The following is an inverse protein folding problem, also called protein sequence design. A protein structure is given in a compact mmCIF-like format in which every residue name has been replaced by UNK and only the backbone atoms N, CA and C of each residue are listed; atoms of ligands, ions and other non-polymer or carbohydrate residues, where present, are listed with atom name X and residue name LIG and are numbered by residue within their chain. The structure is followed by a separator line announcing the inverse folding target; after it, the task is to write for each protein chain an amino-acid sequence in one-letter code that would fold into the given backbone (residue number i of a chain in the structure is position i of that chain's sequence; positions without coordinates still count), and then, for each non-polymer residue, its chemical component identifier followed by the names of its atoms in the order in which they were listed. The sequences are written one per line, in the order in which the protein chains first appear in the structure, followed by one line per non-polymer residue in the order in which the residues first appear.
data_IF_944037080713
#
_entry.id   IF_944037080713
#
_cell.length_a   1.000
_cell.length_b   1.000
_cell.length_c   1.000
_cell.angle_alpha   90.00
_cell.angle_beta   90.00
_cell.angle_gamma   90.00
#
_symmetry.space_group_name_H-M   'P 1'
#
loop_
_entity.id
_entity.type
_entity.pdbx_description
1 polymer ?
#
# COMPACT_ATOMS: atom_id res chain seq x y z
N UNK A 1 -17.21 -2.07 0.21
CA UNK A 1 -17.80 -2.41 -1.05
C UNK A 1 -16.75 -3.83 -1.44
N UNK A 2 -17.63 -5.05 -1.40
CA UNK A 2 -17.02 -6.53 -1.91
C UNK A 2 -16.38 -6.41 -3.12
N UNK A 3 -15.35 -5.19 -3.24
CA UNK A 3 -14.62 -5.07 -4.88
C UNK A 3 -14.33 -6.33 -5.56
N UNK A 4 -13.41 -7.50 -4.95
CA UNK A 4 -12.64 -8.05 -5.84
C UNK A 4 -13.06 -9.69 -6.04
N UNK A 5 -14.53 -9.89 -4.98
CA UNK A 5 -15.17 -11.20 -4.33
C UNK A 5 -16.49 -11.05 -5.59
N UNK A 6 -17.01 -10.19 -5.00
CA UNK A 6 -18.12 -10.30 -6.54
C UNK A 6 -18.46 -9.70 -7.44
N UNK A 7 -17.58 -9.08 -8.33
CA UNK A 7 -16.81 -9.06 -9.50
C UNK A 7 -16.39 -10.07 -10.36
N UNK A 8 -15.53 -11.12 -9.47
CA UNK A 8 -15.38 -12.30 -10.16
C UNK A 8 -16.20 -13.63 -10.39
N UNK A 9 -17.22 -13.44 -9.20
CA UNK A 9 -18.55 -14.05 -8.98
C UNK A 9 -19.33 -13.69 -9.98
N UNK A 10 -19.81 -12.40 -10.12
CA UNK A 10 -20.64 -11.40 -10.86
C UNK A 10 -20.35 -11.84 -12.46
N UNK A 11 -19.37 -11.88 -12.62
CA UNK A 11 -18.13 -12.12 -14.19
C UNK A 11 -18.59 -13.86 -14.45
N UNK A 12 -18.33 -14.53 -13.97
CA UNK A 12 -18.66 -16.19 -13.69
C UNK A 12 -20.36 -16.03 -14.34
N UNK A 13 -20.89 -15.58 -13.45
CA UNK A 13 -22.61 -15.79 -13.43
C UNK A 13 -22.86 -14.67 -14.89
N UNK A 14 -22.40 -13.89 -15.16
CA UNK A 14 -23.07 -13.71 -16.87
C UNK A 14 -22.31 -14.60 -17.59
N UNK A 15 -20.90 -15.08 -17.85
CA UNK A 15 -20.18 -16.03 -18.79
C UNK A 15 -21.11 -17.96 -18.48
N UNK A 16 -21.91 -17.77 -17.53
CA UNK A 16 -22.85 -18.66 -17.73
C UNK A 16 -24.01 -18.93 -18.89
N UNK A 17 -24.50 -17.29 -18.49
CA UNK A 17 -26.03 -17.29 -19.29
C UNK A 17 -25.30 -16.26 -20.32
N UNK A 18 -24.36 -16.28 -21.11
CA UNK A 18 -23.78 -15.98 -22.12
C UNK A 18 -24.25 -16.69 -23.61
N UNK A 19 -24.56 -16.15 -24.62
CA UNK A 19 -24.96 -16.94 -25.52
C UNK A 19 -23.38 -17.72 -26.14
N UNK A 20 -23.85 -19.19 -26.53
CA UNK A 20 -22.63 -19.52 -26.77
C UNK A 20 -22.17 -19.15 -28.37
N UNK A 21 -22.20 -18.34 -29.23
CA UNK A 21 -21.23 -17.70 -30.24
C UNK A 21 -20.30 -17.25 -29.80
N UNK A 22 -20.41 -16.05 -28.52
CA UNK A 22 -19.45 -15.54 -28.12
C UNK A 22 -18.31 -16.45 -27.66
N UNK A 23 -17.57 -15.73 -27.74
CA UNK A 23 -15.57 -16.08 -27.63
C UNK A 23 -15.45 -16.44 -26.13
N UNK A 24 -15.62 -15.61 -25.12
CA UNK A 24 -15.61 -15.88 -24.10
C UNK A 24 -16.17 -17.21 -23.24
N UNK A 25 -17.47 -17.22 -23.81
CA UNK A 25 -18.25 -18.64 -23.69
C UNK A 25 -17.81 -19.49 -24.23
N UNK A 26 -17.55 -19.71 -25.27
CA UNK A 26 -16.71 -20.95 -25.91
C UNK A 26 -15.45 -21.45 -25.05
N UNK A 27 -14.66 -20.04 -24.92
CA UNK A 27 -13.30 -20.56 -24.32
C UNK A 27 -13.86 -21.02 -22.80
N UNK A 28 -14.55 -20.57 -22.39
CA UNK A 28 -14.83 -21.25 -20.80
C UNK A 28 -16.22 -21.96 -20.76
N UNK A 29 -16.36 -22.71 -21.77
CA UNK A 29 -16.95 -23.94 -22.25
C UNK A 29 -15.79 -25.21 -22.06
N UNK A 30 -15.02 -24.71 -23.41
CA UNK A 30 -13.84 -25.19 -23.52
C UNK A 30 -13.29 -25.86 -22.39
N UNK A 31 -12.29 -25.01 -22.02
CA UNK A 31 -11.30 -25.24 -19.94
C UNK A 31 -12.50 -25.79 -19.64
N UNK A 32 -13.82 -25.85 -19.31
CA UNK A 32 -14.46 -27.00 -18.43
C UNK A 32 -14.47 -27.95 -19.25
N UNK A 33 -15.01 -28.27 -20.70
CA UNK A 33 -14.76 -29.55 -21.45
C UNK A 33 -13.30 -30.27 -20.71
N UNK A 34 -12.09 -29.44 -21.45
CA UNK A 34 -10.62 -30.10 -21.09
C UNK A 34 -10.23 -30.10 -19.34
N UNK A 35 -11.43 -29.62 -18.13
CA UNK A 35 -10.86 -30.14 -17.31
C UNK A 35 -9.82 -28.93 -16.47
N UNK A 36 -9.67 -28.04 -17.11
CA UNK A 36 -8.28 -27.48 -16.87
C UNK A 36 -8.90 -26.36 -16.45
N UNK A 37 -8.27 -26.40 -14.65
CA UNK A 37 -7.84 -25.63 -14.15
C UNK A 37 -7.25 -24.80 -13.68
N UNK A 38 -7.97 -23.73 -14.23
CA UNK A 38 -7.59 -22.08 -13.86
C UNK A 38 -6.87 -21.59 -12.70
N UNK A 39 -5.81 -20.78 -12.40
CA UNK A 39 -6.05 -20.43 -10.81
C UNK A 39 -7.66 -19.40 -10.91
N UNK A 40 -7.83 -18.71 -12.13
CA UNK A 40 -9.11 -18.00 -11.99
C UNK A 40 -10.60 -18.80 -11.58
N UNK A 41 -10.61 -20.16 -11.93
CA UNK A 41 -11.50 -21.03 -12.11
C UNK A 41 -11.33 -21.44 -10.81
N UNK A 42 -10.17 -21.66 -10.14
CA UNK A 42 -9.83 -22.20 -9.07
C UNK A 42 -10.45 -20.91 -8.06
N UNK A 43 -10.45 -19.81 -8.22
CA UNK A 43 -10.66 -18.77 -6.99
C UNK A 43 -12.11 -18.31 -7.31
N UNK A 44 -12.32 -18.40 -8.17
CA UNK A 44 -13.78 -17.99 -8.65
C UNK A 44 -14.74 -19.60 -7.61
N UNK A 45 -14.42 -20.75 -7.73
CA UNK A 45 -14.85 -21.72 -7.12
C UNK A 45 -14.71 -22.06 -5.46
N UNK A 46 -14.01 -20.89 -4.88
CA UNK A 46 -12.76 -21.33 -4.08
C UNK A 46 -14.30 -19.58 -3.13
N UNK A 47 -14.22 -18.65 -3.65
CA UNK A 47 -15.53 -17.96 -3.52
C UNK A 47 -16.88 -17.98 -3.81
N UNK A 48 -17.37 -18.82 -4.48
CA UNK A 48 -19.22 -19.47 -4.82
C UNK A 48 -19.47 -20.28 -3.98
N UNK A 49 -17.67 -21.16 -3.38
CA UNK A 49 -18.29 -22.10 -1.60
C UNK A 49 -18.31 -21.04 -0.56
N UNK A 50 -17.04 -20.02 -0.60
CA UNK A 50 -17.45 -19.25 0.93
C UNK A 50 -18.92 -18.33 1.00
N UNK A 51 -18.85 -17.86 -0.38
CA UNK A 51 -20.63 -17.26 -0.25
C UNK A 51 -21.76 -18.02 -0.29
N UNK A 52 -21.69 -19.29 -0.32
CA UNK A 52 -23.02 -19.96 -0.50
C UNK A 52 -23.53 -20.07 -2.07
N UNK A 53 -23.01 -19.37 -2.94
CA UNK A 53 -23.71 -19.44 -4.32
C UNK A 53 -23.98 -20.88 -4.99
N UNK A 54 -22.61 -21.71 -4.60
CA UNK A 54 -22.70 -23.20 -5.12
C UNK A 54 -24.18 -24.19 -4.39
N UNK A 55 -24.70 -23.31 -2.94
CA UNK A 55 -25.35 -24.29 -2.16
C UNK A 55 -27.25 -23.18 -2.69
N UNK A 56 -27.12 -21.95 -2.74
CA UNK A 56 -28.31 -21.39 -3.11
C UNK A 56 -28.14 -20.66 -4.95
N UNK A 57 -27.75 -21.02 -5.28
CA UNK A 57 -27.88 -20.51 -7.31
C UNK A 57 -29.04 -18.91 -7.28
N UNK A 58 -28.19 -18.43 -8.35
CA UNK A 58 -29.05 -16.97 -8.16
C UNK A 58 -30.13 -17.20 -9.37
N UNK A 59 -31.32 -17.41 -9.38
CA UNK A 59 -32.25 -17.13 -10.44
C UNK A 59 -32.66 -16.07 -10.50
N UNK A 60 -32.40 -14.74 -11.26
CA UNK A 60 -32.57 -14.23 -11.40
C UNK A 60 -32.75 -13.59 -13.14
N UNK A 61 -33.35 -13.28 -14.23
CA UNK A 61 -33.47 -12.68 -15.40
C UNK A 61 -32.86 -11.37 -15.37
N UNK A 62 -31.69 -11.72 -16.06
CA UNK A 62 -30.75 -10.04 -16.55
C UNK A 62 -29.56 -9.69 -16.13
N UNK A 63 -28.55 -9.82 -16.44
CA UNK A 63 -27.16 -9.20 -16.32
C UNK A 63 -26.78 -8.14 -14.81
N UNK A 64 -27.67 -7.35 -15.32
CA UNK A 64 -27.15 -6.17 -14.06
C UNK A 64 -28.32 -6.68 -12.79
N UNK A 65 -29.37 -7.17 -13.00
CA UNK A 65 -29.93 -7.57 -11.82
C UNK A 65 -29.31 -8.88 -10.75
N UNK A 66 -28.34 -9.48 -11.91
CA UNK A 66 -27.60 -10.62 -11.33
C UNK A 66 -26.27 -10.22 -10.43
N UNK A 67 -25.67 -9.37 -11.27
CA UNK A 67 -24.68 -8.66 -10.42
C UNK A 67 -25.09 -7.65 -9.55
N UNK A 68 -25.89 -7.20 -8.96
CA UNK A 68 -26.58 -6.44 -7.89
C UNK A 68 -26.94 -7.62 -6.53
N UNK A 69 -27.59 -8.13 -7.02
CA UNK A 69 -27.67 -9.41 -6.11
C UNK A 69 -26.42 -10.05 -5.51
N UNK A 70 -25.67 -10.18 -6.64
CA UNK A 70 -23.83 -11.36 -5.98
C UNK A 70 -23.46 -9.74 -5.19
N UNK A 71 -23.54 -8.64 -5.38
CA UNK A 71 -23.05 -7.82 -4.93
C UNK A 71 -23.21 -7.87 -2.95
N UNK A 72 -24.72 -7.32 -3.22
CA UNK A 72 -25.36 -7.40 -1.93
C UNK A 72 -25.17 -8.73 -1.27
N UNK A 73 -25.19 -10.23 -1.75
CA UNK A 73 -24.63 -11.32 -0.75
C UNK A 73 -23.92 -10.97 0.16
N UNK A 74 -22.31 -10.92 -1.37
CA UNK A 74 -20.98 -11.00 -0.67
C UNK A 74 -21.01 -9.62 0.92
N UNK A 75 -21.47 -8.68 0.11
CA UNK A 75 -21.40 -7.74 1.18
C UNK A 75 -21.99 -7.98 2.64
N UNK A 76 -23.26 -8.69 2.51
CA UNK A 76 -23.97 -9.09 3.73
C UNK A 76 -23.03 -10.05 4.37
N UNK A 77 -22.78 -11.11 3.70
CA UNK A 77 -21.75 -12.13 4.70
C UNK A 77 -20.32 -11.60 4.72
N UNK A 78 -19.43 -10.95 4.22
CA UNK A 78 -18.78 -9.99 4.44
C UNK A 78 -18.71 -8.98 5.78
N UNK A 79 -19.78 -8.43 5.92
CA UNK A 79 -20.58 -7.39 7.24
C UNK A 79 -20.84 -8.62 7.83
N UNK A 80 -21.45 -9.34 8.04
CA UNK A 80 -21.18 -10.95 9.39
C UNK A 80 -20.28 -11.06 9.67
N UNK A 81 -19.29 -11.92 8.71
CA UNK A 81 -17.58 -11.99 8.74
C UNK A 81 -17.19 -11.10 9.71
N UNK A 82 -17.16 -9.67 9.72
CA UNK A 82 -16.60 -8.66 10.38
C UNK A 82 -17.10 -8.63 11.72
N UNK A 83 -18.83 -8.50 11.80
CA UNK A 83 -19.67 -8.68 13.39
C UNK A 83 -18.83 -10.17 14.12
N UNK A 84 -18.72 -11.15 13.66
CA UNK A 84 -17.99 -12.03 14.27
C UNK A 84 -16.85 -12.24 14.88
N UNK A 85 -16.15 -11.24 14.25
CA UNK A 85 -14.84 -11.27 14.45
C UNK A 85 -14.38 -10.12 14.90
N UNK A 86 -15.21 -9.19 15.17
CA UNK A 86 -15.51 -8.18 16.03
C UNK A 86 -16.02 -8.91 17.89
N UNK A 87 -16.99 -9.59 17.63
CA UNK A 87 -17.33 -10.17 18.84
C UNK A 87 -16.41 -10.68 19.92
N UNK A 88 -15.43 -11.65 18.47
CA UNK A 88 -14.22 -12.73 19.57
C UNK A 88 -13.62 -11.40 19.91
N UNK A 89 -13.16 -10.15 20.10
CA UNK A 89 -12.66 -8.98 20.34
C UNK A 89 -13.04 -8.45 21.80
N UNK A 90 -12.20 -8.51 22.46
CA UNK A 90 -12.95 -7.94 23.92
C UNK A 90 -12.56 -6.31 23.92
N UNK A 91 -11.67 -6.34 23.55
CA UNK A 91 -10.89 -4.89 23.10
C UNK A 91 -10.95 -3.90 22.61
N UNK A 92 -12.09 -4.57 21.68
CA UNK A 92 -13.50 -3.82 20.53
C UNK A 92 -14.88 -3.44 20.88
N UNK A 93 -14.86 -3.66 22.06
CA UNK A 93 -16.12 -3.37 22.80
C UNK A 93 -16.77 -1.99 22.53
N UNK A 94 -15.95 -0.56 22.59
CA UNK A 94 -16.40 0.50 22.59
C UNK A 94 -16.75 0.53 20.47
N UNK A 95 -16.05 0.06 20.27
CA UNK A 95 -15.95 0.19 18.71
C UNK A 95 -17.13 -0.17 17.63
N UNK A 96 -17.92 -1.51 18.61
CA UNK A 96 -18.82 -2.27 18.20
C UNK A 96 -19.80 -1.30 18.93
N UNK A 97 -19.90 -0.49 19.98
CA UNK A 97 -21.43 -0.35 20.02
C UNK A 97 -21.46 1.18 19.30
N UNK A 98 -20.32 1.63 18.77
CA UNK A 98 -20.54 3.05 17.76
C UNK A 98 -20.54 2.34 16.41
N UNK A 99 -20.31 1.10 15.82
CA UNK A 99 -19.68 1.02 14.35
C UNK A 99 -20.45 -0.35 14.27
N UNK A 100 -21.76 -0.34 12.97
CA UNK A 100 -22.89 -1.24 12.47
C UNK A 100 -22.06 -1.88 11.51
N UNK A 101 -21.33 -0.95 10.29
CA UNK A 101 -21.18 -1.57 9.36
C UNK A 101 -19.56 -1.41 9.48
N UNK A 102 -18.76 -2.36 8.21
CA UNK A 102 -17.09 -1.98 8.18
C UNK A 102 -16.93 -0.80 7.30
N UNK A 103 -16.83 0.12 7.64
CA UNK A 103 -16.02 1.42 7.37
C UNK A 103 -15.41 1.21 5.74
N UNK A 104 -16.36 1.91 4.85
CA UNK A 104 -15.79 1.84 3.21
C UNK A 104 -14.80 3.21 3.34
N UNK A 105 -13.23 2.60 3.31
CA UNK A 105 -12.20 3.90 3.30
C UNK A 105 -11.68 3.53 1.73
N UNK A 106 -11.90 5.17 1.37
CA UNK A 106 -11.60 5.12 -0.80
C UNK A 106 -10.41 5.62 -1.08
N UNK A 107 -9.27 5.68 -0.11
CA UNK A 107 -8.26 6.36 -0.09
C UNK A 107 -7.14 5.31 -0.23
N UNK A 108 -7.47 4.06 0.19
CA UNK A 108 -7.00 3.27 -0.07
C UNK A 108 -6.56 2.38 -1.52
N UNK A 109 -5.35 2.13 -2.27
CA UNK A 109 -5.36 1.59 -3.75
C UNK A 109 -4.56 0.63 -3.55
N UNK A 110 -3.93 -0.10 -3.94
CA UNK A 110 -3.12 -1.57 -3.59
C UNK A 110 -1.76 -1.08 -4.12
N UNK A 111 -1.05 0.14 -4.13
CA UNK A 111 -0.08 0.98 -4.06
C UNK A 111 0.48 1.45 -3.11
N UNK A 112 2.42 1.61 -3.39
CA UNK A 112 3.22 1.44 -2.26
C UNK A 112 2.89 2.48 -1.35
N UNK A 113 2.14 3.78 -1.85
CA UNK A 113 1.93 4.85 -0.91
C UNK A 113 0.54 4.76 -0.26
N UNK A 114 -0.27 3.90 -0.24
CA UNK A 114 -0.96 3.33 0.24
C UNK A 114 -0.69 2.57 1.81
N UNK A 115 0.20 1.85 1.33
CA UNK A 115 1.39 0.42 2.32
C UNK A 115 1.41 1.61 3.34
N UNK A 116 2.24 2.60 3.13
CA UNK A 116 3.59 3.62 3.47
C UNK A 116 2.27 4.25 4.35
N UNK A 117 0.50 4.96 3.68
CA UNK A 117 -0.36 5.85 4.37
C UNK A 117 -0.83 5.10 5.67
N UNK A 118 -0.52 3.39 5.85
CA UNK A 118 -1.59 2.58 6.73
C UNK A 118 -0.22 2.61 7.64
N UNK A 119 0.95 2.90 7.40
CA UNK A 119 1.67 2.48 8.38
C UNK A 119 1.81 4.16 9.70
N UNK A 120 1.89 4.80 8.21
CA UNK A 120 1.59 6.18 9.32
C UNK A 120 0.14 6.09 10.18
N UNK A 121 -0.74 5.83 9.46
CA UNK A 121 -1.52 5.78 10.44
C UNK A 121 -1.67 4.87 11.59
N UNK A 122 -1.10 4.23 11.62
CA UNK A 122 -1.24 2.80 12.37
C UNK A 122 0.17 3.29 14.06
N UNK A 123 0.79 4.95 13.44
CA UNK A 123 1.83 5.07 14.21
C UNK A 123 3.28 4.00 13.83
N UNK A 124 3.40 3.54 12.92
CA UNK A 124 4.60 2.55 12.69
C UNK A 124 5.58 3.10 11.63
N UNK A 125 5.04 4.31 10.96
CA UNK A 125 6.12 4.74 10.07
C UNK A 125 7.16 4.49 10.35
N UNK A 126 7.97 4.04 9.79
CA UNK A 126 9.87 3.47 10.38
C UNK A 126 10.71 4.54 9.98
N UNK A 127 10.05 5.84 10.26
CA UNK A 127 11.26 6.94 9.92
C UNK A 127 12.41 6.85 11.09
N UNK A 128 13.54 7.95 11.03
CA UNK A 128 15.01 7.70 11.88
C UNK A 128 14.42 7.44 12.95
N UNK A 129 13.64 8.45 13.85
CA UNK A 129 13.12 8.82 15.68
C UNK A 129 12.49 7.35 15.73
N UNK A 130 11.24 6.94 14.71
CA UNK A 130 11.35 5.50 15.13
C UNK A 130 12.42 4.35 15.20
N UNK A 131 13.01 4.05 14.38
CA UNK A 131 14.78 2.91 14.24
C UNK A 131 15.20 3.53 15.40
N UNK A 132 15.19 4.54 15.93
CA UNK A 132 16.45 4.80 16.88
C UNK A 132 15.49 3.77 18.27
N UNK A 133 14.93 3.46 18.33
CA UNK A 133 14.25 2.53 19.50
C UNK A 133 14.70 0.91 19.36
N UNK A 134 15.59 0.87 18.09
CA UNK A 134 15.79 -0.68 17.64
C UNK A 134 17.09 -0.64 17.02
N UNK A 135 17.81 0.16 16.41
CA UNK A 135 19.40 0.39 15.85
C UNK A 135 19.77 1.68 16.38
N UNK A 136 20.95 1.20 16.52
CA UNK A 136 22.09 2.44 17.47
C UNK A 136 23.17 2.45 16.09
N UNK A 137 23.20 2.76 14.78
CA UNK A 137 23.37 2.86 13.66
C UNK A 137 23.46 4.73 13.59
N UNK A 138 25.24 4.65 13.52
CA UNK A 138 25.77 6.46 13.47
C UNK A 138 24.24 7.19 12.44
N UNK A 139 23.68 6.57 11.35
CA UNK A 139 22.52 6.73 10.67
C UNK A 139 21.64 6.90 10.99
N UNK A 140 21.11 6.46 11.81
CA UNK A 140 19.65 6.06 12.73
C UNK A 140 19.83 6.80 13.92
N UNK A 141 21.05 7.23 14.53
CA UNK A 141 21.69 8.67 15.43
C UNK A 141 21.23 9.88 14.87
N UNK A 142 21.84 10.45 14.00
CA UNK A 142 21.32 11.51 13.80
C UNK A 142 20.46 12.16 13.81
N UNK A 143 19.44 11.29 13.48
CA UNK A 143 17.60 11.37 13.01
C UNK A 143 17.26 12.34 11.97
N UNK A 144 18.14 13.51 11.80
CA UNK A 144 18.22 14.33 10.67
C UNK A 144 17.50 13.78 9.17
N UNK A 145 16.62 14.57 8.75
CA UNK A 145 16.14 13.97 7.59
C UNK A 145 16.93 14.01 6.38
N UNK A 146 17.12 13.01 5.56
CA UNK A 146 17.76 12.80 4.25
C UNK A 146 17.65 13.80 3.42
N UNK A 147 16.53 14.31 3.12
CA UNK A 147 16.06 15.33 2.00
C UNK A 147 15.93 16.61 2.50
N UNK A 148 15.34 17.10 3.83
CA UNK A 148 15.88 18.62 4.06
C UNK A 148 16.80 18.72 4.54
N UNK A 149 17.32 18.20 5.60
CA UNK A 149 18.87 18.12 5.98
C UNK A 149 18.70 19.01 7.37
N UNK A 150 17.49 19.65 7.90
CA UNK A 150 17.14 20.22 8.70
C UNK A 150 16.60 20.47 10.06
N UNK A 151 15.58 19.27 9.93
CA UNK A 151 15.58 18.63 10.81
C UNK A 151 15.20 17.24 11.05
N UNK A 152 14.75 16.85 12.20
CA UNK A 152 14.49 14.89 12.47
C UNK A 152 13.39 14.54 12.01
N UNK A 153 13.80 13.07 11.22
CA UNK A 153 12.83 12.19 10.47
C UNK A 153 11.88 12.00 11.46
N UNK A 154 10.63 12.80 11.48
CA UNK A 154 9.43 11.78 12.46
C UNK A 154 8.51 12.23 11.48
N UNK A 155 7.34 11.29 11.75
CA UNK A 155 6.39 11.01 10.97
C UNK A 155 5.05 12.66 10.39
N UNK A 156 5.41 13.61 11.32
CA UNK A 156 4.78 14.89 11.10
C UNK A 156 5.55 15.60 10.29
N UNK A 157 6.94 15.80 10.44
CA UNK A 157 7.99 16.79 9.75
C UNK A 157 7.55 15.91 8.42
N UNK A 158 7.73 14.71 8.07
CA UNK A 158 7.50 14.06 6.45
C UNK A 158 6.09 14.20 5.82
N UNK A 159 5.35 14.41 6.99
CA UNK A 159 3.64 14.28 6.13
C UNK A 159 3.74 15.55 5.97
N UNK A 160 3.59 16.94 6.82
CA UNK A 160 3.36 18.04 6.70
C UNK A 160 4.05 19.18 6.75
N UNK A 161 5.52 19.23 7.17
CA UNK A 161 6.18 20.90 7.18
C UNK A 161 7.48 20.09 6.15
N UNK A 162 8.01 19.23 5.89
CA UNK A 162 9.11 18.60 5.25
C UNK A 162 8.94 19.55 3.71
N UNK A 163 10.02 20.14 3.48
CA UNK A 163 10.15 20.86 2.43
C UNK A 163 11.27 20.40 1.23
N UNK A 164 11.62 19.17 1.32
CA UNK A 164 12.42 18.38 0.44
C UNK A 164 11.67 17.39 0.04
N UNK A 165 10.54 17.18 0.25
CA UNK A 165 9.12 16.51 -0.15
C UNK A 165 8.54 17.20 -1.13
N UNK A 166 7.83 16.75 -1.81
CA UNK A 166 6.77 17.12 -3.09
C UNK A 166 6.12 15.98 -3.59
N UNK A 167 4.30 16.71 -3.16
CA UNK A 167 3.87 17.57 -3.30
C UNK A 167 3.92 18.16 -1.70
N UNK A 168 3.94 19.39 -1.49
CA UNK A 168 4.03 20.46 -0.44
C UNK A 168 2.63 19.89 -0.02
N UNK A 169 1.64 19.85 1.51
CA UNK A 169 0.37 20.31 1.80
C UNK A 169 0.63 21.77 1.97
N UNK A 170 -1.10 22.49 2.06
CA UNK A 170 -1.20 23.60 2.23
C UNK A 170 -0.67 23.95 3.67
N UNK A 171 -0.40 25.42 4.18
CA UNK A 171 0.14 25.37 5.17
C UNK A 171 -0.42 25.31 6.44
N UNK A 172 -2.12 25.35 6.00
CA UNK A 172 -3.00 24.74 7.50
C UNK A 172 -3.59 23.45 7.43
N UNK A 173 -2.98 22.30 6.70
CA UNK A 173 -3.27 21.21 6.53
C UNK A 173 -2.73 20.51 7.66
N UNK A 174 -3.89 20.07 8.94
CA UNK A 174 -3.54 19.39 10.13
C UNK A 174 -2.89 17.76 9.69
N UNK A 175 -2.48 17.28 10.59
CA UNK A 175 -1.90 15.66 10.47
C UNK A 175 -2.94 14.73 10.52
N UNK A 176 -4.33 15.21 11.46
CA UNK A 176 -4.98 14.29 11.13
C UNK A 176 -5.95 14.55 9.76
N UNK A 177 -6.19 15.59 9.18
CA UNK A 177 -6.60 15.59 7.39
C UNK A 177 -5.42 14.70 6.80
N UNK A 178 -4.12 15.34 6.84
CA UNK A 178 -3.40 14.77 5.65
C UNK A 178 -3.42 12.98 5.99
N UNK A 179 -3.43 12.50 6.96
CA UNK A 179 -3.82 11.36 7.60
C UNK A 179 -5.40 10.74 7.12
N UNK A 180 -6.26 11.56 6.59
CA UNK A 180 -7.75 11.52 6.45
C UNK A 180 -8.44 10.97 7.30
N UNK A 181 -8.01 11.06 8.63
CA UNK A 181 -9.23 11.18 9.82
C UNK A 181 -10.12 12.41 10.35
N UNK A 182 -10.38 12.95 9.31
CA UNK A 182 -10.74 14.72 9.27
C UNK A 182 -10.90 15.16 8.09
N UNK A 183 -11.84 15.45 7.92
CA UNK A 183 -12.33 16.64 6.59
C UNK A 183 -11.45 17.76 6.39
N UNK A 184 -11.08 18.01 5.72
CA UNK A 184 -10.46 19.91 5.01
C UNK A 184 -11.58 20.83 4.69
N UNK A 185 -12.05 21.52 5.39
CA UNK A 185 -13.76 22.70 4.60
C UNK A 185 -13.72 22.88 3.46
N UNK A 186 -12.14 23.39 2.56
CA UNK A 186 -11.73 23.83 1.33
C UNK A 186 -11.55 22.55 0.35
N UNK A 187 -11.40 21.18 0.90
CA UNK A 187 -10.51 20.60 -0.27
C UNK A 187 -11.02 19.26 0.05
N UNK A 188 -11.57 18.47 -0.94
CA UNK A 188 -11.88 17.27 -0.59
C UNK A 188 -11.12 16.21 0.02
N UNK A 189 -11.39 15.61 0.89
CA UNK A 189 -10.80 14.58 1.73
C UNK A 189 -9.34 13.66 0.74
N UNK A 190 -10.11 13.04 -0.40
CA UNK A 190 -9.16 12.33 -1.27
C UNK A 190 -7.87 12.73 -1.51
N UNK A 191 -7.89 14.56 -1.99
CA UNK A 191 -7.15 15.27 -2.28
C UNK A 191 -5.83 15.13 -1.45
N UNK A 192 -6.02 15.34 -0.20
CA UNK A 192 -5.08 15.37 1.03
C UNK A 192 -4.37 14.37 0.93
N UNK A 193 -5.09 13.06 1.20
CA UNK A 193 -4.59 11.97 1.43
C UNK A 193 -3.84 11.67 0.16
N UNK A 194 -4.56 11.65 -1.07
CA UNK A 194 -3.54 11.43 -2.14
C UNK A 194 -2.09 12.46 -2.13
N UNK A 195 -2.04 13.33 -1.49
CA UNK A 195 -0.92 14.55 -1.73
C UNK A 195 -0.15 13.50 -0.51
N UNK A 196 -0.36 13.10 0.74
CA UNK A 196 0.34 12.53 1.66
C UNK A 196 0.77 11.44 0.60
N UNK A 197 -0.19 10.18 0.16
CA UNK A 197 0.44 9.07 -0.44
C UNK A 197 1.63 9.32 -1.17
N UNK A 198 1.69 10.70 -2.23
CA UNK A 198 3.15 11.16 -3.15
C UNK A 198 3.93 11.40 -2.70
N UNK A 199 4.53 12.39 -0.85
CA UNK A 199 4.67 12.36 -0.11
C UNK A 199 5.75 11.32 0.11
N UNK A 200 4.67 10.29 1.33
CA UNK A 200 5.46 9.04 1.64
C UNK A 200 6.26 8.28 0.48
N UNK A 201 5.47 8.29 -0.62
CA UNK A 201 6.46 7.58 -1.95
C UNK A 201 7.68 8.06 -2.27
N UNK A 202 7.79 9.18 -2.21
CA UNK A 202 8.84 10.02 -2.61
C UNK A 202 9.92 9.96 -1.39
N UNK A 203 9.77 10.14 -0.38
CA UNK A 203 10.40 9.62 1.03
C UNK A 203 10.76 8.43 1.11
N UNK A 204 10.25 7.26 0.69
CA UNK A 204 10.66 6.29 0.96
C UNK A 204 11.12 5.69 -0.64
N UNK A 205 11.66 6.46 -1.94
CA UNK A 205 12.65 6.07 -2.47
C UNK A 205 13.70 6.84 -2.40
N UNK A 206 13.67 7.95 -2.14
CA UNK A 206 14.84 8.63 -1.29
C UNK A 206 15.54 8.00 -0.52
N UNK A 207 15.30 7.41 0.62
CA UNK A 207 15.62 6.64 1.41
C UNK A 207 16.03 5.23 1.33
N UNK A 208 15.73 4.86 0.11
CA UNK A 208 16.30 3.44 -0.35
C UNK A 208 17.36 3.50 -1.66
N UNK A 209 17.45 4.63 -2.23
CA UNK A 209 18.79 4.80 -2.59
C UNK A 209 19.98 4.81 -2.23
N UNK A 210 20.92 4.05 -2.00
CA UNK A 210 22.18 3.85 -1.97
C UNK A 210 22.75 5.46 -2.17
N UNK A 211 23.19 5.57 -0.76
CA UNK A 211 24.33 7.21 -0.71
C UNK A 211 25.29 7.51 -1.88
N UNK A 212 24.49 8.47 -2.83
CA UNK A 212 25.45 8.64 -3.60
C UNK A 212 26.81 9.45 -3.24
N UNK A 213 27.18 9.62 -1.90
CA UNK A 213 28.11 10.37 -1.76
C UNK A 213 29.04 9.66 -1.10
N UNK A 214 28.70 8.30 -1.41
CA UNK A 214 30.17 7.53 -0.52
C UNK A 214 30.77 7.18 -1.96
N UNK A 215 30.74 7.00 -3.20
CA UNK A 215 30.85 6.77 -4.23
C UNK A 215 32.20 8.08 -5.08
N UNK A 216 32.27 8.97 -4.04
CA UNK A 216 33.18 10.25 -4.26
C UNK A 216 34.25 10.19 -3.88
N UNK A 217 34.33 9.54 -2.55
CA UNK A 217 35.41 10.00 -1.68
C UNK A 217 36.50 8.91 -1.98
N UNK A 218 36.90 8.17 -3.13
CA UNK A 218 37.45 6.46 -2.80
C UNK A 218 38.51 7.21 -3.95
N UNK A 219 38.31 7.83 -4.38
CA UNK A 219 39.71 8.35 -5.62
C UNK A 219 40.57 9.19 -5.07
N UNK A 220 40.47 9.96 -4.63
CA UNK A 220 41.39 11.12 -4.19
C UNK A 220 42.91 10.74 -3.26
N UNK A 221 42.91 9.66 -2.82
CA UNK A 221 43.79 9.39 -1.84
C UNK A 221 45.03 8.50 -2.41
N UNK A 222 45.01 7.96 -3.22
CA UNK A 222 46.36 7.40 -4.16
C UNK A 222 47.34 7.99 -4.98
N UNK A 223 47.33 9.20 -4.90
CA UNK A 223 48.26 9.89 -5.49
C UNK A 223 49.27 10.66 -4.56
N UNK A 224 49.47 10.55 -3.66
CA UNK A 224 50.45 10.74 -2.50
C UNK A 224 51.77 9.69 -2.37
N UNK A 225 52.24 8.43 -2.91
CA UNK A 225 52.99 7.43 -2.54
C UNK A 225 53.92 7.23 -3.50
N UNK A 226 54.54 7.59 -4.40
CA UNK A 226 56.49 7.78 -5.07
C UNK A 226 56.33 8.67 -5.63
N UNK A 227 57.60 8.97 -5.00
CA UNK A 227 58.74 9.70 -5.98
C UNK A 227 59.73 10.11 -4.86
N UNK A 228 60.32 8.99 -4.30
CA UNK A 228 61.53 9.20 -3.64
C UNK A 228 62.70 8.66 -4.23
N UNK A 229 63.27 8.27 -5.43
CA UNK A 229 64.68 7.88 -5.83
C UNK A 229 65.54 8.83 -6.86
N UNK A 230 66.54 9.08 -5.48
CA UNK A 230 68.03 9.32 -6.22
C UNK A 230 68.67 10.23 -5.26
N UNK A 231 69.84 10.22 -4.48
CA UNK A 231 71.05 9.39 -5.50
C UNK A 231 71.90 9.44 -4.35
N UNK A 232 72.78 7.86 -4.56
CA UNK A 232 74.12 7.65 -3.95
C UNK A 232 75.32 8.45 -4.38
N UNK A 233 76.40 9.16 -4.11
CA UNK A 233 77.36 9.65 -4.43
C UNK A 233 79.13 8.29 -4.28
N UNK A 234 79.28 8.20 -5.25
CA UNK A 234 80.66 7.09 -5.42
C UNK A 234 82.15 7.89 -4.64
N UNK A 235 82.62 7.39 -3.70
CA UNK A 235 83.74 7.36 -3.18
C UNK A 235 85.09 8.46 -4.78
N UNK A 236 85.89 9.27 -3.97
CA UNK A 236 87.70 8.47 -4.24
C UNK A 236 88.58 9.08 -2.82
N UNK A 237 89.32 8.15 -2.83
CA UNK A 237 90.72 7.92 -2.17
C UNK A 237 90.94 8.60 -0.92
#
# INVERSE_FOLDING_TARGET
MPGAASSKVAYEGRLRRMEDQRWARRVSRYMGFKSTQTAWTSRVRTLSRKFGFLAQPIHTSGTQKLTKVVRQRVGEAECEQWRFAMLDKSTLELYRTHKSFPPTENFFDNDAGSRLLFEARAGDLRTLIYRQCFDTSRIVKSTVYRACGEAAESAIHLITECVGVSPAHREDTSLAQALGFETHDCVAPHMVVTTTKERLRQWWWLTQQPDRGAAKNVRDDSADRILTFTQAPSDPD
#
